data_IF_229814021019
#
_entry.id   IF_229814021019
#
_cell.length_a   1.000
_cell.length_b   1.000
_cell.length_c   1.000
_cell.angle_alpha   90.00
_cell.angle_beta   90.00
_cell.angle_gamma   90.00
#
_symmetry.space_group_name_H-M   'P 1'
#
loop_
_entity.id
_entity.type
_entity.pdbx_description
1 polymer ?
#
# COMPACT_ATOMS: atom_id res chain seq x y z
N UNK A 1 -4.09 -26.15 -16.26
CA UNK A 1 -4.12 -24.66 -16.41
C UNK A 1 -3.19 -24.72 -14.55
N UNK A 2 -2.30 -23.68 -14.48
CA UNK A 2 -1.39 -23.49 -13.54
C UNK A 2 -2.66 -22.56 -12.68
N UNK A 3 -2.76 -22.47 -11.71
CA UNK A 3 -4.26 -21.86 -11.04
C UNK A 3 -4.46 -20.19 -10.47
N UNK A 4 -3.79 -19.63 -11.80
CA UNK A 4 -3.63 -18.13 -11.74
C UNK A 4 -5.19 -17.68 -11.55
N UNK A 5 -5.97 -18.20 -10.68
CA UNK A 5 -7.45 -17.49 -10.31
C UNK A 5 -6.64 -15.90 -11.08
N UNK A 6 -8.01 -15.43 -11.68
CA UNK A 6 -7.63 -13.87 -11.81
C UNK A 6 -8.67 -13.00 -10.88
N UNK A 7 -8.13 -13.93 -9.70
CA UNK A 7 -9.10 -13.27 -8.28
C UNK A 7 -7.85 -11.85 -7.89
N UNK A 8 -7.40 -10.81 -7.94
CA UNK A 8 -6.97 -9.76 -7.29
C UNK A 8 -7.33 -9.99 -6.03
N UNK A 9 -6.23 -10.09 -4.91
CA UNK A 9 -6.20 -10.01 -3.89
C UNK A 9 -7.30 -9.77 -3.01
N UNK A 10 -8.25 -10.63 -2.71
CA UNK A 10 -9.34 -10.54 -1.95
C UNK A 10 -9.84 -10.62 -0.91
N UNK A 11 -9.37 -9.11 -0.51
CA UNK A 11 -9.57 -8.17 0.46
C UNK A 11 -11.33 -8.50 1.14
N UNK A 12 -10.92 -9.12 2.21
CA UNK A 12 -12.34 -8.78 3.01
C UNK A 12 -12.93 -7.61 3.27
N UNK A 13 -13.97 -7.74 2.54
CA UNK A 13 -14.88 -5.74 2.46
C UNK A 13 -15.22 -5.91 3.85
N UNK A 14 -14.55 -5.19 4.91
CA UNK A 14 -15.48 -4.57 6.23
C UNK A 14 -16.15 -3.59 5.59
N UNK A 15 -17.99 -3.62 5.56
CA UNK A 15 -18.71 -3.05 5.47
C UNK A 15 -18.98 -2.29 6.06
N UNK A 16 -18.23 -0.67 6.81
CA UNK A 16 -18.57 0.43 7.27
C UNK A 16 -19.59 1.34 6.85
N UNK A 17 -20.11 1.85 7.26
CA UNK A 17 -21.02 3.08 6.35
C UNK A 17 -20.34 3.82 5.82
N UNK A 18 -20.13 4.14 4.55
CA UNK A 18 -19.59 5.18 3.91
C UNK A 18 -20.36 6.51 4.12
N UNK A 19 -19.45 7.39 4.49
CA UNK A 19 -20.37 8.81 4.32
C UNK A 19 -21.11 9.41 2.98
N UNK A 20 -22.22 9.26 2.84
CA UNK A 20 -22.93 9.85 1.60
C UNK A 20 -22.20 10.82 0.93
N UNK A 21 -21.68 10.90 -0.20
CA UNK A 21 -20.93 11.96 -0.54
C UNK A 21 -22.32 12.47 -1.25
N UNK A 22 -23.47 12.02 -1.79
CA UNK A 22 -24.40 12.95 -2.40
C UNK A 22 -25.05 14.14 -1.89
N UNK A 23 -24.91 14.24 -0.71
CA UNK A 23 -25.12 15.49 -0.35
C UNK A 23 -23.84 16.30 0.00
N UNK A 24 -23.64 17.67 -0.70
CA UNK A 24 -22.19 18.29 -0.01
C UNK A 24 -22.17 18.63 1.55
N UNK A 25 -20.90 18.66 1.98
CA UNK A 25 -21.14 19.15 3.55
C UNK A 25 -20.49 20.47 3.80
N UNK A 26 -20.73 20.97 4.37
CA UNK A 26 -21.02 22.45 4.50
C UNK A 26 -20.22 23.06 5.97
N UNK A 27 -20.09 22.58 6.83
CA UNK A 27 -19.58 22.74 7.86
C UNK A 27 -18.38 22.86 8.07
N UNK A 28 -17.54 23.53 9.12
CA UNK A 28 -16.28 23.71 8.96
C UNK A 28 -15.57 22.80 9.51
N UNK A 29 -14.39 22.36 9.07
CA UNK A 29 -13.68 21.05 8.99
C UNK A 29 -14.12 20.53 8.83
N UNK A 30 -14.89 19.88 8.02
CA UNK A 30 -15.33 18.93 6.85
C UNK A 30 -14.69 18.10 6.07
N UNK A 31 -13.68 18.71 5.51
CA UNK A 31 -12.08 18.33 5.12
C UNK A 31 -11.22 17.16 5.95
N UNK A 32 -11.54 17.59 6.83
CA UNK A 32 -10.72 16.56 7.59
C UNK A 32 -11.16 15.66 8.06
N UNK A 33 -12.75 15.26 8.39
CA UNK A 33 -13.39 14.24 8.47
C UNK A 33 -13.36 13.63 7.38
N UNK A 34 -13.36 13.77 6.60
CA UNK A 34 -13.20 13.12 4.57
C UNK A 34 -11.96 12.68 4.62
N UNK A 35 -11.24 13.45 5.24
CA UNK A 35 -9.76 13.05 4.91
C UNK A 35 -9.18 11.96 5.70
N UNK A 36 -9.66 11.89 7.19
CA UNK A 36 -9.70 10.42 7.84
C UNK A 36 -10.56 9.58 7.65
N UNK A 37 -11.78 9.69 7.03
CA UNK A 37 -12.51 8.12 6.63
C UNK A 37 -11.68 7.98 4.74
N UNK A 38 -11.00 8.48 4.03
CA UNK A 38 -10.56 8.12 3.69
C UNK A 38 -9.27 7.25 3.98
N UNK A 39 -8.27 7.88 5.19
CA UNK A 39 -7.36 7.16 5.63
C UNK A 39 -8.32 5.90 6.35
N UNK A 40 -8.76 5.71 7.27
CA UNK A 40 -9.12 4.31 7.34
C UNK A 40 -9.23 3.59 6.27
N UNK A 41 -9.64 3.59 4.99
CA UNK A 41 -10.10 3.38 4.06
C UNK A 41 -8.90 2.64 3.30
N UNK A 42 -7.52 3.68 3.24
CA UNK A 42 -6.31 3.38 2.63
C UNK A 42 -5.65 2.44 4.01
N UNK A 43 -6.33 2.76 5.19
CA UNK A 43 -5.22 1.72 6.19
C UNK A 43 -5.81 0.18 5.98
N UNK A 44 -7.40 -0.05 5.82
CA UNK A 44 -7.98 -0.90 5.53
C UNK A 44 -7.18 -1.88 4.19
N UNK A 45 -7.02 -1.35 3.09
CA UNK A 45 -6.83 -1.68 1.59
C UNK A 45 -5.25 -1.96 2.28
N UNK A 46 -4.26 -1.09 2.59
CA UNK A 46 -2.94 -1.78 3.34
C UNK A 46 -3.01 -3.19 4.24
N UNK A 47 -3.86 -3.38 5.00
CA UNK A 47 -3.84 -4.35 5.80
C UNK A 47 -4.34 -5.60 5.07
N UNK A 48 -5.28 -5.42 4.25
CA UNK A 48 -6.03 -6.61 3.53
C UNK A 48 -4.99 -6.91 2.64
N UNK A 49 -3.94 -6.09 2.06
CA UNK A 49 -3.02 -6.22 1.80
C UNK A 49 -1.68 -7.37 1.54
N UNK A 50 -0.99 -6.53 3.00
CA UNK A 50 0.05 -6.98 3.49
C UNK A 50 -0.27 -8.48 4.48
N UNK A 51 -1.56 -8.30 5.37
CA UNK A 51 -1.51 -9.55 5.90
C UNK A 51 -2.61 -10.61 5.12
N UNK A 52 -2.56 -10.35 3.57
CA UNK A 52 -2.61 -11.76 2.90
C UNK A 52 -1.98 -12.42 2.90
N UNK A 53 -2.61 -13.88 2.29
CA UNK A 53 -1.87 -14.84 2.63
C UNK A 53 -0.90 -15.28 0.86
N UNK A 54 -1.21 -14.50 -0.20
CA UNK A 54 -0.56 -14.02 -1.19
C UNK A 54 0.69 -13.79 -0.80
N UNK A 55 0.72 -11.90 -0.04
CA UNK A 55 2.06 -11.32 0.24
C UNK A 55 3.09 -12.73 1.61
N UNK A 56 2.06 -12.81 2.28
CA UNK A 56 2.92 -13.87 2.83
C UNK A 56 3.52 -15.46 2.65
N UNK A 57 2.62 -15.98 1.00
CA UNK A 57 3.48 -16.92 0.54
C UNK A 57 4.25 -16.68 -0.36
N UNK A 58 4.22 -15.43 -1.18
CA UNK A 58 4.95 -15.42 -2.50
C UNK A 58 6.06 -14.42 -2.22
N UNK A 59 5.72 -13.67 -1.12
CA UNK A 59 7.07 -12.23 -0.99
C UNK A 59 6.97 -12.10 0.88
N UNK A 60 7.17 -13.69 1.16
CA UNK A 60 7.33 -13.32 2.41
C UNK A 60 9.38 -13.04 2.43
N UNK A 61 9.77 -12.50 3.91
CA UNK A 61 10.91 -12.42 4.06
C UNK A 61 11.90 -13.42 3.81
N UNK A 62 11.42 -14.39 4.18
CA UNK A 62 12.65 -15.66 3.64
C UNK A 62 13.07 -15.94 1.94
N UNK A 63 11.55 -15.55 1.60
CA UNK A 63 11.66 -16.21 -0.02
C UNK A 63 12.48 -14.71 -0.66
N UNK A 64 12.40 -13.04 -0.48
CA UNK A 64 13.08 -12.09 -0.71
C UNK A 64 14.73 -12.62 -0.28
N UNK A 65 14.99 -12.94 0.93
CA UNK A 65 16.08 -12.98 1.12
C UNK A 65 17.18 -14.18 0.66
N UNK A 66 16.54 -15.12 -0.36
CA UNK A 66 16.70 -16.14 -0.75
C UNK A 66 16.52 -16.23 -1.72
N UNK A 67 16.41 -14.85 -2.59
CA UNK A 67 15.78 -14.78 -4.10
C UNK A 67 14.95 -15.94 -4.64
N UNK A 68 13.73 -16.50 -3.72
CA UNK A 68 12.47 -17.65 -4.01
C UNK A 68 11.41 -16.68 -4.22
N UNK A 69 11.41 -15.85 -4.70
CA UNK A 69 10.38 -15.23 -5.33
C UNK A 69 9.81 -15.32 -6.74
N UNK A 70 8.46 -15.38 -7.74
CA UNK A 70 8.50 -15.42 -8.92
C UNK A 70 8.19 -14.48 -9.33
N UNK A 71 8.65 -14.24 -10.52
CA UNK A 71 8.29 -12.98 -11.18
C UNK A 71 7.17 -12.56 -11.80
N UNK A 72 6.49 -13.71 -12.15
CA UNK A 72 4.81 -13.65 -12.23
C UNK A 72 4.16 -12.74 -11.17
N UNK A 73 4.53 -13.54 -9.69
CA UNK A 73 3.61 -13.02 -8.90
C UNK A 73 4.62 -11.08 -8.09
N UNK A 74 5.38 -11.10 -8.62
CA UNK A 74 6.08 -9.87 -8.37
C UNK A 74 5.26 -8.50 -9.22
N UNK A 75 5.08 -9.32 -10.37
CA UNK A 75 4.17 -8.32 -11.42
C UNK A 75 2.87 -8.30 -11.22
N UNK A 76 2.56 -8.84 -10.55
CA UNK A 76 1.00 -9.15 -9.79
C UNK A 76 0.69 -8.25 -9.10
N UNK A 77 1.98 -8.17 -7.96
CA UNK A 77 2.06 -7.42 -6.55
C UNK A 77 2.16 -6.29 -6.68
N UNK A 78 3.13 -5.71 -7.29
CA UNK A 78 4.20 -4.19 -7.43
C UNK A 78 2.87 -3.11 -7.94
N UNK A 79 2.44 -3.27 -9.26
CA UNK A 79 0.83 -2.47 -8.92
C UNK A 79 0.07 -2.25 -8.53
N UNK A 80 -0.37 -2.70 -7.22
CA UNK A 80 -1.03 -2.66 -6.49
C UNK A 80 -0.24 -1.49 -4.87
N UNK A 81 0.89 -1.96 -4.96
CA UNK A 81 1.92 -1.42 -4.29
C UNK A 81 1.93 0.11 -4.25
N UNK A 82 2.16 0.53 -5.95
CA UNK A 82 2.30 1.41 -6.84
C UNK A 82 1.15 1.87 -6.35
N UNK A 83 0.07 1.60 -6.44
CA UNK A 83 -1.43 2.54 -6.48
C UNK A 83 -1.65 2.88 -5.13
N UNK A 84 -1.26 1.92 -4.09
CA UNK A 84 -1.34 2.24 -3.05
C UNK A 84 -0.82 3.45 -2.28
N UNK A 85 0.22 2.99 -2.68
CA UNK A 85 1.48 4.01 -1.92
C UNK A 85 1.50 5.40 -2.80
N UNK A 86 0.69 5.46 -4.40
CA UNK A 86 0.36 6.68 -4.81
C UNK A 86 -0.98 7.78 -4.10
N UNK A 87 -2.13 6.74 -3.77
CA UNK A 87 -3.07 6.83 -2.81
C UNK A 87 -2.88 7.35 -1.69
N UNK A 88 -1.98 6.61 -0.63
CA UNK A 88 -1.59 7.49 0.91
C UNK A 88 -0.81 8.88 0.80
N UNK A 89 0.29 8.85 -0.43
CA UNK A 89 0.78 9.83 -0.78
C UNK A 89 -0.27 11.23 -1.10
N UNK A 90 -1.15 11.12 -1.87
CA UNK A 90 -2.32 12.08 -2.14
C UNK A 90 -2.66 12.29 -1.17
N UNK A 91 -3.90 11.10 -0.30
CA UNK A 91 -4.05 11.69 1.16
C UNK A 91 -3.16 12.39 2.10
N UNK A 92 -2.30 11.79 2.70
CA UNK A 92 -0.91 12.91 3.44
C UNK A 92 -1.31 14.38 2.54
N UNK A 93 -1.11 14.44 1.53
CA UNK A 93 -1.12 15.96 1.11
C UNK A 93 -2.87 17.11 1.31
N UNK A 94 -3.24 15.94 1.34
CA UNK A 94 -4.84 16.51 1.10
C UNK A 94 -5.03 16.87 2.56
N UNK A 95 -4.74 15.99 3.52
CA UNK A 95 -4.78 15.82 5.25
C UNK A 95 -4.15 17.05 5.26
N UNK A 96 -2.47 17.53 5.09
CA UNK A 96 -1.78 18.19 5.80
C UNK A 96 -2.45 19.64 4.85
N UNK A 97 -2.76 19.95 3.67
CA UNK A 97 -3.37 20.90 3.82
C UNK A 97 -4.19 21.38 4.61
N UNK A 98 -5.72 20.58 5.02
CA UNK A 98 -6.53 20.93 5.79
C UNK A 98 -5.95 21.53 6.98
N UNK A 99 -5.56 19.94 7.46
CA UNK A 99 -5.09 20.14 9.37
C UNK A 99 -4.22 21.54 9.96
N UNK A 100 -3.55 22.08 8.54
CA UNK A 100 -2.37 23.78 8.53
C UNK A 100 -3.97 24.67 8.92
N UNK A 101 -4.95 24.65 8.82
CA UNK A 101 -5.77 25.99 9.18
C UNK A 101 -6.66 25.81 9.94
N UNK A 102 -5.89 24.78 11.35
CA UNK A 102 -6.60 24.51 12.45
C UNK A 102 -5.68 24.13 13.26
N UNK A 103 -4.11 23.68 12.82
CA UNK A 103 -3.70 23.10 14.14
C UNK A 103 -2.22 23.93 13.78
N UNK A 104 -1.05 23.49 14.81
CA UNK A 104 -0.34 24.11 14.66
C UNK A 104 0.68 22.74 13.80
N UNK A 105 2.02 23.15 13.51
CA UNK A 105 2.65 22.35 12.49
C UNK A 105 3.15 21.19 13.51
N UNK A 106 3.57 21.05 14.98
CA UNK A 106 4.65 20.54 15.39
C UNK A 106 3.00 19.04 15.67
N UNK A 107 1.64 19.26 16.15
CA UNK A 107 1.00 18.08 15.59
C UNK A 107 0.73 18.11 14.61
N UNK A 108 0.42 18.75 13.40
CA UNK A 108 0.34 18.06 11.98
C UNK A 108 1.41 17.03 11.68
N UNK A 109 2.55 17.50 12.27
CA UNK A 109 4.00 16.75 12.23
C UNK A 109 3.69 15.35 13.38
N UNK A 110 3.61 14.98 14.08
CA UNK A 110 3.21 14.39 15.62
C UNK A 110 1.86 13.43 14.55
N UNK A 111 1.01 13.77 14.02
CA UNK A 111 -0.31 13.12 13.45
C UNK A 111 0.12 12.27 12.07
N UNK A 112 0.91 13.00 11.34
CA UNK A 112 1.43 12.60 9.84
C UNK A 112 2.31 11.40 10.17
N UNK A 113 3.02 11.60 11.30
CA UNK A 113 4.23 11.15 11.86
C UNK A 113 4.06 9.77 12.48
N UNK A 114 3.03 9.58 13.28
CA UNK A 114 2.66 8.53 13.59
C UNK A 114 1.23 7.82 12.76
N UNK A 115 0.37 8.34 11.99
CA UNK A 115 -0.66 7.50 11.50
C UNK A 115 -0.23 7.38 9.97
N UNK A 116 0.27 8.15 9.07
CA UNK A 116 0.60 8.23 7.73
C UNK A 116 1.93 7.87 6.98
N UNK A 117 3.42 8.35 7.69
CA UNK A 117 4.11 7.61 7.40
C UNK A 117 4.28 6.48 7.49
N UNK A 118 4.35 5.86 8.58
CA UNK A 118 4.55 4.49 8.82
C UNK A 118 4.30 3.37 7.61
N UNK A 119 2.93 3.74 7.38
CA UNK A 119 1.88 3.17 6.49
C UNK A 119 2.92 3.76 5.29
N UNK A 120 3.43 4.38 4.41
CA UNK A 120 3.86 5.13 3.19
C UNK A 120 5.13 4.97 3.27
N UNK A 121 5.97 5.28 4.05
CA UNK A 121 7.29 4.10 4.37
C UNK A 121 7.62 2.64 3.69
N UNK A 122 6.41 1.76 4.58
CA UNK A 122 6.11 0.44 4.54
C UNK A 122 6.07 0.15 2.91
N UNK A 123 5.24 0.88 2.69
CA UNK A 123 4.39 0.58 1.14
C UNK A 123 6.04 1.06 -0.06
N UNK A 124 6.65 1.93 0.17
CA UNK A 124 7.72 2.15 -0.25
C UNK A 124 9.04 1.66 -0.40
N UNK A 125 9.19 0.51 0.71
CA UNK A 125 10.48 -0.31 0.78
C UNK A 125 9.88 -1.14 -0.20
N UNK A 126 8.56 -2.02 0.50
CA UNK A 126 7.93 -3.23 -0.55
C UNK A 126 8.00 -2.95 -1.89
N UNK A 127 7.71 -1.91 -2.54
CA UNK A 127 8.07 -1.64 -4.11
C UNK A 127 9.73 -1.38 -4.52
N UNK A 128 10.46 -0.86 -3.90
CA UNK A 128 11.93 -1.25 -4.02
C UNK A 128 12.11 -2.69 -3.41
N UNK A 129 11.81 -3.58 -2.69
CA UNK A 129 12.02 -4.57 -2.97
C UNK A 129 11.56 -5.70 -4.04
N UNK A 130 10.43 -5.04 -4.11
CA UNK A 130 9.69 -5.92 -5.87
C UNK A 130 10.59 -5.50 -7.08
N UNK A 131 10.96 -4.31 -6.76
CA UNK A 131 12.31 -3.62 -8.12
C UNK A 131 12.98 -4.37 -8.22
N UNK A 132 13.87 -4.90 -6.38
CA UNK A 132 15.38 -4.94 -6.73
C UNK A 132 15.02 -6.86 -7.13
N UNK A 133 13.81 -7.37 -6.56
CA UNK A 133 13.43 -8.51 -7.14
C UNK A 133 13.82 -9.10 -8.61
N UNK A 134 12.65 -8.16 -9.20
CA UNK A 134 12.79 -7.96 -10.48
C UNK A 134 14.24 -7.96 -11.15
N UNK A 135 15.10 -6.94 -10.52
CA UNK A 135 16.16 -6.39 -11.32
C UNK A 135 17.03 -7.87 -11.09
N UNK A 136 17.32 -8.56 -9.82
CA UNK A 136 17.83 -9.56 -9.53
C UNK A 136 17.45 -11.03 -10.30
N UNK A 137 16.40 -10.51 -11.13
CA UNK A 137 16.08 -11.71 -12.12
C UNK A 137 15.22 -12.90 -11.70
N UNK A 138 14.91 -13.01 -10.51
CA UNK A 138 13.81 -13.76 -9.21
C UNK A 138 15.02 -15.30 -9.36
N UNK A 139 14.75 -16.24 -8.87
CA UNK A 139 15.57 -17.58 -9.10
C UNK A 139 14.85 -18.26 -10.89
N UNK A 140 13.89 -18.27 -11.00
CA UNK A 140 13.28 -18.31 -11.86
C UNK A 140 14.00 -18.27 -13.69
N UNK A 141 14.26 -16.94 -13.67
CA UNK A 141 14.98 -16.40 -14.83
C UNK A 141 16.58 -17.00 -14.51
N UNK A 142 15.84 -18.52 -15.05
CA UNK A 142 17.56 -19.66 -15.69
C UNK A 142 18.83 -19.24 -15.17
N UNK A 143 19.48 -19.07 -13.94
CA UNK A 143 20.57 -18.83 -13.81
C UNK A 143 21.45 -19.89 -14.84
N UNK A 144 21.92 -18.86 -15.84
CA UNK A 144 22.68 -18.67 -16.70
C UNK A 144 24.19 -18.81 -15.61
N UNK A 145 24.32 -20.18 -15.34
CA UNK A 145 25.82 -20.39 -14.92
C UNK A 145 27.48 -20.11 -15.40
N UNK A 146 27.53 -18.86 -15.17
CA UNK A 146 28.73 -18.47 -16.01
C UNK A 146 29.61 -19.23 -15.67
N UNK A 147 29.87 -20.58 -17.14
CA UNK A 147 30.74 -21.43 -17.29
C UNK A 147 31.86 -20.24 -17.03
N UNK A 148 32.48 -20.14 -15.95
CA UNK A 148 34.27 -20.03 -15.67
C UNK A 148 34.61 -20.66 -15.97
#
# INVERSE_FOLDING_TARGET
MLGYVDNPLQADVIHRPLLDYSTPLNFPGWQILVGFEWFVHVRLKYRNIIDSDQMNTWFNQWQVLNNYTNPMQIESILPVLVDLHTEISSLENFVKAHLQTYFFPHTIEELLGTLILPIKEHLHQLKCECEAQMTLGCRIRGHKRLNI
#
